data_IF_023795049827
#
_entry.id   IF_023795049827
#
_cell.length_a   1.000
_cell.length_b   1.000
_cell.length_c   1.000
_cell.angle_alpha   90.00
_cell.angle_beta   90.00
_cell.angle_gamma   90.00
#
_symmetry.space_group_name_H-M   'P 1'
#
loop_
_entity.id
_entity.type
_entity.pdbx_description
1 polymer ?
#
# COMPACT_ATOMS: atom_id res chain seq x y z
N UNK A 1 -29.97 7.34 12.66
CA UNK A 1 -29.63 7.37 10.94
C UNK A 1 -30.33 8.59 10.80
N UNK A 2 -29.41 9.24 10.06
CA UNK A 2 -29.65 9.96 9.34
C UNK A 2 -30.09 9.65 7.97
N UNK A 3 -30.54 10.51 7.27
CA UNK A 3 -31.45 10.24 6.03
C UNK A 3 -30.34 10.46 5.08
N UNK A 4 -29.11 10.87 4.98
CA UNK A 4 -28.08 10.81 3.96
C UNK A 4 -27.10 9.37 4.40
N UNK A 5 -27.37 8.73 5.72
CA UNK A 5 -26.44 7.74 6.35
C UNK A 5 -27.35 6.89 5.35
N UNK A 6 -29.01 6.76 5.18
CA UNK A 6 -29.48 5.47 4.23
C UNK A 6 -29.20 5.17 2.65
N UNK A 7 -28.71 6.85 2.09
CA UNK A 7 -28.44 6.99 0.47
C UNK A 7 -27.44 6.37 1.09
N UNK A 8 -26.49 6.58 1.39
CA UNK A 8 -24.92 6.56 1.23
C UNK A 8 -24.84 4.89 0.81
N UNK A 9 -25.04 4.38 2.18
CA UNK A 9 -25.35 3.10 2.14
C UNK A 9 -25.64 2.60 1.05
N UNK A 10 -26.87 2.61 0.47
CA UNK A 10 -27.46 2.22 -0.82
C UNK A 10 -27.10 2.23 -1.86
N UNK A 11 -25.70 3.72 -2.31
CA UNK A 11 -25.12 4.18 -3.05
C UNK A 11 -24.52 3.80 -3.65
N UNK A 12 -23.17 3.17 -2.55
CA UNK A 12 -22.19 2.16 -2.28
C UNK A 12 -22.42 0.77 -2.47
N UNK A 13 -23.48 -0.18 -2.35
CA UNK A 13 -23.91 -1.10 -2.30
C UNK A 13 -24.37 -1.45 -3.91
N UNK A 14 -25.00 -0.59 -4.65
CA UNK A 14 -24.92 -0.39 -5.72
C UNK A 14 -23.63 -0.45 -7.18
N UNK A 15 -22.29 0.44 -6.18
CA UNK A 15 -20.89 -0.31 -6.89
C UNK A 15 -20.55 -1.26 -6.20
N UNK A 16 -20.61 -2.07 -5.01
CA UNK A 16 -20.27 -3.16 -4.90
C UNK A 16 -21.05 -4.39 -6.06
N UNK A 17 -22.39 -3.80 -6.37
CA UNK A 17 -22.51 -5.32 -6.49
C UNK A 17 -22.26 -5.11 -8.54
N UNK A 18 -21.67 -4.30 -8.67
CA UNK A 18 -20.75 -4.72 -9.89
C UNK A 18 -20.00 -5.43 -10.10
N UNK A 19 -18.99 -5.45 -8.97
CA UNK A 19 -17.91 -6.16 -9.46
C UNK A 19 -17.53 -6.63 -7.47
N UNK A 20 -18.64 -8.39 -7.64
CA UNK A 20 -18.67 -8.84 -6.02
C UNK A 20 -17.88 -9.56 -5.51
N UNK A 21 -16.35 -9.73 -6.36
CA UNK A 21 -15.35 -10.15 -6.14
C UNK A 21 -14.36 -9.35 -5.39
N UNK A 22 -14.27 -8.22 -5.76
CA UNK A 22 -13.88 -7.33 -4.94
C UNK A 22 -13.76 -7.15 -3.50
N UNK A 23 -14.72 -7.88 -2.81
CA UNK A 23 -14.64 -8.65 -1.26
C UNK A 23 -13.90 -9.43 -1.08
N UNK A 24 -13.29 -10.33 -2.03
CA UNK A 24 -12.48 -11.09 -1.93
C UNK A 24 -11.08 -10.89 -1.89
N UNK A 25 -10.91 -9.88 -2.67
CA UNK A 25 -9.34 -9.07 -2.75
C UNK A 25 -9.46 -8.32 -1.58
N UNK A 26 -10.38 -7.82 -1.03
CA UNK A 26 -10.42 -6.53 -0.11
C UNK A 26 -9.89 -7.60 1.20
N UNK A 27 -10.77 -8.37 1.56
CA UNK A 27 -10.76 -9.25 2.72
C UNK A 27 -8.76 -10.00 2.45
N UNK A 28 -8.63 -10.11 1.14
CA UNK A 28 -7.02 -10.68 1.26
C UNK A 28 -6.15 -9.79 1.72
N UNK A 29 -6.48 -8.50 1.28
CA UNK A 29 -5.31 -7.25 1.45
C UNK A 29 -5.97 -7.00 2.97
N UNK A 30 -6.67 -7.30 4.21
CA UNK A 30 -6.39 -6.96 5.27
C UNK A 30 -6.09 -8.10 6.19
N UNK A 31 -6.40 -9.38 5.80
CA UNK A 31 -5.23 -10.77 5.54
C UNK A 31 -4.06 -10.43 5.71
N UNK A 32 -3.27 -8.98 4.82
CA UNK A 32 -1.90 -9.37 4.93
C UNK A 32 -1.56 -10.07 3.61
N UNK A 33 -2.68 -10.78 2.55
CA UNK A 33 -1.89 -11.73 1.63
C UNK A 33 -1.98 -11.59 0.07
N UNK A 34 -1.65 -10.27 -0.13
CA UNK A 34 -1.69 -9.48 -0.80
C UNK A 34 -0.18 -10.20 -1.44
N UNK A 35 0.25 -10.33 -3.08
CA UNK A 35 1.18 -11.06 -3.72
C UNK A 35 1.29 -12.44 -2.77
N UNK A 36 0.16 -13.32 -2.12
CA UNK A 36 0.35 -14.21 -1.60
C UNK A 36 1.28 -14.30 -0.22
N UNK A 37 0.96 -13.20 0.54
CA UNK A 37 1.84 -12.79 1.79
C UNK A 37 3.28 -12.57 1.81
N UNK A 38 3.57 -12.24 0.11
CA UNK A 38 4.96 -11.69 0.18
C UNK A 38 5.17 -9.98 0.71
N UNK A 39 5.39 -10.01 1.71
CA UNK A 39 5.82 -8.46 2.48
C UNK A 39 6.81 -8.26 1.61
N UNK A 40 8.13 -8.21 1.14
CA UNK A 40 8.72 -7.95 -0.11
C UNK A 40 8.27 -7.91 -1.30
N UNK A 41 7.59 -8.45 -1.88
CA UNK A 41 6.31 -8.05 -3.02
C UNK A 41 5.40 -6.32 -2.62
N UNK A 42 4.68 -6.86 -1.62
CA UNK A 42 4.23 -5.29 -1.55
C UNK A 42 5.06 -4.62 -1.14
N UNK A 43 6.05 -3.93 -0.60
CA UNK A 43 6.94 -2.75 -0.44
C UNK A 43 7.52 -2.44 -2.20
N UNK A 44 7.88 -3.53 -2.76
CA UNK A 44 8.17 -3.39 -4.17
C UNK A 44 7.07 -2.50 -4.74
N UNK A 45 5.59 -3.12 -4.36
CA UNK A 45 4.70 -2.72 -5.38
C UNK A 45 4.21 -1.29 -5.02
N UNK A 46 4.88 -1.10 -3.56
CA UNK A 46 4.22 0.28 -2.56
C UNK A 46 5.17 1.58 -3.65
N UNK A 47 6.61 1.32 -3.64
CA UNK A 47 7.52 1.75 -4.18
C UNK A 47 7.61 1.93 -5.58
N UNK A 48 6.89 1.75 -6.60
CA UNK A 48 6.77 1.38 -8.42
C UNK A 48 5.56 2.61 -8.04
N UNK A 49 4.73 2.15 -7.22
CA UNK A 49 3.30 3.10 -7.46
C UNK A 49 3.37 4.53 -7.46
N UNK A 50 4.47 5.15 -6.73
CA UNK A 50 4.73 6.27 -6.33
C UNK A 50 4.92 7.18 -7.48
N UNK A 51 4.87 6.58 -8.80
CA UNK A 51 5.33 7.29 -9.64
C UNK A 51 3.62 7.50 -10.68
N UNK A 52 2.75 7.35 -10.56
CA UNK A 52 1.64 7.54 -11.26
C UNK A 52 1.36 6.73 -12.19
N UNK A 53 2.10 5.60 -12.63
CA UNK A 53 2.14 4.87 -13.35
C UNK A 53 0.62 4.15 -13.51
N UNK A 54 0.24 3.67 -14.94
CA UNK A 54 -0.95 2.72 -14.69
C UNK A 54 -0.52 1.20 -14.21
N UNK A 55 -1.21 1.24 -12.94
CA UNK A 55 -0.88 -0.37 -11.93
C UNK A 55 -0.80 -1.25 -12.68
N UNK A 56 -1.93 -1.47 -13.56
CA UNK A 56 -1.92 -3.13 -14.31
C UNK A 56 -1.30 -3.16 -15.39
N UNK A 57 -1.14 -2.05 -16.00
CA UNK A 57 -0.51 -2.17 -17.48
C UNK A 57 1.42 -1.74 -17.28
N UNK A 58 1.64 -0.99 -15.70
CA UNK A 58 2.94 -1.06 -15.94
C UNK A 58 3.51 -1.49 -14.79
N UNK A 59 3.04 -1.30 -13.33
CA UNK A 59 3.60 -1.83 -12.15
C UNK A 59 3.31 -3.31 -12.22
N UNK A 60 1.99 -4.07 -12.15
CA UNK A 60 1.91 -5.41 -11.65
C UNK A 60 2.82 -6.33 -12.60
N UNK A 61 3.06 -6.22 -13.95
CA UNK A 61 4.10 -6.79 -14.83
C UNK A 61 5.68 -6.88 -14.18
N UNK A 62 5.89 -5.64 -13.28
CA UNK A 62 7.17 -5.36 -13.25
C UNK A 62 7.51 -6.12 -12.04
N UNK A 63 6.38 -5.83 -10.39
CA UNK A 63 6.56 -6.28 -9.65
C UNK A 63 6.52 -8.22 -10.11
N UNK A 64 5.72 -8.66 -10.93
CA UNK A 64 5.34 -10.19 -11.44
C UNK A 64 6.95 -10.57 -12.09
N UNK A 65 7.74 -9.76 -12.98
CA UNK A 65 8.94 -9.83 -13.07
C UNK A 65 10.31 -9.47 -12.59
N UNK A 66 9.88 -8.59 -10.89
CA UNK A 66 11.07 -9.01 -10.01
C UNK A 66 10.69 -10.25 -9.32
N UNK A 67 9.02 -10.87 -9.11
CA UNK A 67 9.24 -11.70 -8.14
C UNK A 67 9.97 -13.38 -8.84
N UNK A 68 9.97 -13.53 -10.36
CA UNK A 68 10.25 -14.33 -11.07
C UNK A 68 11.97 -14.21 -11.44
N UNK A 69 12.27 -13.04 -10.91
CA UNK A 69 13.81 -12.94 -11.31
C UNK A 69 14.68 -13.25 -9.63
N UNK A 70 13.79 -12.89 -8.45
CA UNK A 70 14.69 -12.48 -7.21
C UNK A 70 14.07 -13.40 -6.33
N UNK A 71 12.54 -13.03 -6.04
CA UNK A 71 11.87 -14.16 -5.18
C UNK A 71 11.91 -15.61 -5.86
N UNK A 72 11.41 -16.25 -6.78
CA UNK A 72 11.55 -17.70 -7.31
C UNK A 72 12.62 -17.97 -7.43
N UNK A 73 13.87 -17.56 -7.56
CA UNK A 73 15.30 -17.95 -7.94
C UNK A 73 16.21 -17.79 -6.34
N UNK A 74 15.10 -17.52 -5.25
CA UNK A 74 15.62 -17.72 -4.27
C UNK A 74 17.05 -16.12 -3.79
N UNK A 75 17.36 -15.57 -4.26
CA UNK A 75 18.00 -14.22 -4.56
C UNK A 75 17.24 -13.59 -3.22
N UNK A 76 16.25 -13.15 -3.25
CA UNK A 76 15.48 -12.48 -2.26
C UNK A 76 14.26 -12.95 -1.59
N UNK A 77 14.81 -13.51 -0.63
CA UNK A 77 13.57 -14.19 0.68
C UNK A 77 13.19 -13.57 1.52
N UNK A 78 13.66 -12.65 2.00
CA UNK A 78 12.77 -11.23 3.16
C UNK A 78 13.37 -9.91 2.80
N UNK A 79 13.22 -9.48 3.87
CA UNK A 79 13.19 -7.96 3.88
C UNK A 79 14.61 -7.69 4.08
N UNK A 80 15.39 -8.24 4.69
CA UNK A 80 16.62 -8.19 4.98
C UNK A 80 17.84 -8.52 3.88
N UNK A 81 17.36 -8.81 2.87
CA UNK A 81 18.10 -9.60 1.67
C UNK A 81 17.71 -8.45 0.51
N UNK A 82 16.30 -7.61 0.67
CA UNK A 82 15.64 -6.64 -0.08
C UNK A 82 16.54 -5.11 0.12
N UNK A 83 16.82 -4.99 1.48
CA UNK A 83 17.74 -4.19 2.02
C UNK A 83 18.86 -3.83 1.63
N UNK A 84 19.43 -5.10 1.30
CA UNK A 84 21.06 -5.38 1.24
C UNK A 84 21.57 -5.33 -0.91
N UNK A 85 20.11 -5.86 -0.93
CA UNK A 85 20.91 -6.30 -2.81
C UNK A 85 21.17 -4.98 -3.18
N UNK A 86 21.78 -5.41 -4.32
CA UNK A 86 22.50 -4.58 -5.41
C UNK A 86 21.56 -3.80 -6.10
N UNK A 87 21.48 -2.58 -5.94
CA UNK A 87 20.56 -1.40 -6.94
C UNK A 87 20.63 -1.77 -8.25
N UNK A 88 21.85 -2.05 -8.83
CA UNK A 88 22.14 -1.82 -10.16
C UNK A 88 21.23 -3.04 -10.89
N UNK A 89 21.71 -4.38 -9.83
CA UNK A 89 20.92 -5.44 -10.25
C UNK A 89 19.23 -5.21 -10.03
N UNK A 90 19.10 -5.17 -9.12
CA UNK A 90 17.26 -4.27 -8.91
C UNK A 90 16.88 -3.50 -10.59
N UNK A 91 18.10 -2.44 -10.42
CA UNK A 91 17.47 -1.67 -11.83
C UNK A 91 17.19 -2.13 -13.34
N UNK A 92 17.39 -3.50 -13.31
CA UNK A 92 17.04 -4.12 -14.66
C UNK A 92 15.72 -4.41 -14.45
N UNK A 93 15.01 -4.69 -13.73
CA UNK A 93 13.80 -4.63 -13.79
C UNK A 93 13.19 -3.51 -13.67
N UNK A 94 13.48 -2.42 -13.27
CA UNK A 94 12.72 -1.25 -12.50
C UNK A 94 14.09 0.02 -12.71
N UNK A 95 13.88 0.84 -13.93
CA UNK A 95 14.96 2.42 -13.97
C UNK A 95 14.93 2.89 -13.10
N UNK A 96 13.97 3.43 -12.47
CA UNK A 96 13.94 4.30 -11.16
C UNK A 96 14.66 4.57 -10.16
N UNK A 97 15.53 5.02 -9.82
CA UNK A 97 16.72 4.67 -8.67
C UNK A 97 15.72 4.80 -7.58
N UNK A 98 15.39 5.92 -7.46
CA UNK A 98 14.29 6.24 -6.14
C UNK A 98 13.28 5.58 -5.98
N UNK A 99 12.48 4.69 -6.44
CA UNK A 99 11.57 3.46 -6.15
C UNK A 99 12.69 2.52 -5.05
N UNK A 100 13.73 2.11 -6.02
CA UNK A 100 14.54 1.52 -5.25
C UNK A 100 14.95 2.32 -3.68
N UNK A 101 15.66 3.12 -3.70
CA UNK A 101 16.00 3.71 -2.71
C UNK A 101 14.68 3.62 -1.81
N UNK A 102 13.48 4.06 -1.92
CA UNK A 102 12.21 3.49 -1.24
C UNK A 102 12.18 2.10 -0.55
N UNK A 103 12.17 1.29 -1.52
CA UNK A 103 11.99 -0.13 -1.49
C UNK A 103 13.22 -0.45 0.02
N UNK A 104 14.38 -0.41 -0.56
CA UNK A 104 15.40 -0.87 0.44
C UNK A 104 15.39 -0.04 1.78
N UNK A 105 14.86 1.34 2.16
CA UNK A 105 14.84 1.79 3.67
C UNK A 105 14.24 1.48 4.57
N UNK A 106 12.31 0.92 3.46
CA UNK A 106 11.30 0.45 4.23
C UNK A 106 11.81 -0.86 4.31
N UNK A 107 12.12 -1.84 3.88
CA UNK A 107 12.99 -3.16 3.76
C UNK A 107 13.66 -2.85 5.03
N UNK A 108 15.01 -2.22 5.36
CA UNK A 108 15.85 -2.02 6.33
C UNK A 108 15.04 -1.68 7.48
N UNK A 109 14.20 -0.68 7.27
CA UNK A 109 13.62 -0.32 8.75
C UNK A 109 12.41 -1.73 9.40
N UNK A 110 11.48 -2.45 8.38
CA UNK A 110 11.32 -3.15 9.00
C UNK A 110 11.96 -4.78 9.52
N UNK A 111 13.76 -5.09 8.97
CA UNK A 111 14.33 -5.43 9.39
C UNK A 111 14.56 -5.48 10.80
N UNK A 112 14.80 -4.02 11.26
CA UNK A 112 14.76 -3.57 12.58
C UNK A 112 13.63 -4.33 13.23
N UNK A 113 12.85 -3.63 13.13
CA UNK A 113 11.56 -4.33 13.94
C UNK A 113 10.97 -5.91 14.11
N UNK A 114 11.70 -6.16 13.16
CA UNK A 114 11.57 -7.75 12.87
C UNK A 114 12.59 -8.54 13.71
N UNK A 115 13.78 -7.90 13.95
CA UNK A 115 14.83 -8.37 14.95
C UNK A 115 14.31 -7.99 15.92
N UNK A 116 13.67 -6.99 16.67
CA UNK A 116 13.15 -6.16 17.88
C UNK A 116 12.06 -7.05 18.46
N UNK A 117 11.51 -7.38 17.90
CA UNK A 117 10.61 -8.49 18.31
C UNK A 117 10.28 -10.25 17.74
N UNK A 118 11.46 -10.13 17.46
CA UNK A 118 11.71 -11.36 17.08
C UNK A 118 11.22 -12.66 16.76
N UNK A 119 10.03 -11.96 15.53
CA UNK A 119 9.30 -13.08 14.82
C UNK A 119 9.67 -12.50 12.99
N UNK A 120 8.59 -12.61 12.26
CA UNK A 120 8.94 -12.72 10.47
C UNK A 120 8.07 -11.50 9.80
N UNK A 121 8.35 -11.29 8.51
CA UNK A 121 8.15 -10.32 7.80
C UNK A 121 7.27 -9.60 7.89
N UNK A 122 6.27 -10.91 8.25
CA UNK A 122 4.17 -10.71 8.24
C UNK A 122 4.19 -9.83 9.24
N UNK A 123 4.54 -10.23 10.50
CA UNK A 123 4.15 -10.02 11.85
C UNK A 123 5.25 -8.47 12.06
N UNK A 124 6.26 -8.61 11.43
CA UNK A 124 7.16 -6.72 11.89
C UNK A 124 6.83 -5.82 10.96
N UNK A 125 5.51 -6.19 9.62
CA UNK A 125 4.99 -5.29 8.72
C UNK A 125 3.75 -5.26 9.54
N UNK A 126 3.02 -5.93 10.24
CA UNK A 126 2.06 -5.38 10.63
C UNK A 126 1.97 -5.02 11.79
N UNK A 127 2.96 -5.10 12.72
CA UNK A 127 3.27 -4.21 14.00
C UNK A 127 3.53 -3.02 13.99
N UNK A 128 4.67 -2.47 12.70
CA UNK A 128 4.76 -1.54 12.26
C UNK A 128 3.07 -0.31 12.10
N UNK A 129 2.80 -1.55 10.61
CA UNK A 129 1.64 -0.54 10.72
C UNK A 129 0.07 -0.10 11.62
N UNK A 130 -0.04 -0.97 12.56
CA UNK A 130 -1.13 -1.00 13.40
C UNK A 130 -0.29 0.30 14.43
N UNK A 131 0.70 0.33 14.86
CA UNK A 131 1.44 1.56 15.19
C UNK A 131 1.89 2.58 15.18
N UNK A 132 1.68 2.49 13.58
CA UNK A 132 2.05 4.00 12.67
C UNK A 132 0.97 4.80 12.63
N UNK A 133 0.76 6.04 13.06
CA UNK A 133 -0.23 7.05 13.33
C UNK A 133 -0.05 7.92 11.83
N UNK A 134 -1.56 8.17 11.59
CA UNK A 134 -1.97 9.34 10.80
C UNK A 134 -1.31 10.73 10.56
N UNK A 135 -1.89 11.03 11.82
CA UNK A 135 -1.11 12.18 12.61
C UNK A 135 0.59 12.07 12.26
N UNK A 136 0.47 13.47 12.09
CA UNK A 136 2.41 13.41 11.71
C UNK A 136 3.07 12.21 11.38
N UNK A 137 2.43 11.91 10.83
CA UNK A 137 3.27 10.62 9.65
C UNK A 137 4.47 10.53 9.09
N UNK A 138 4.58 12.25 9.02
CA UNK A 138 5.64 12.50 8.20
C UNK A 138 7.19 12.36 9.20
N UNK A 139 6.61 12.11 10.63
CA UNK A 139 7.63 11.46 11.82
C UNK A 139 7.81 10.02 11.98
N UNK A 140 7.38 9.62 11.25
CA UNK A 140 7.07 7.88 11.48
C UNK A 140 8.42 7.71 10.50
N UNK A 141 9.17 6.47 11.31
CA UNK A 141 10.32 6.19 10.56
C UNK A 141 10.04 5.83 8.72
N UNK A 142 9.07 5.24 8.71
CA UNK A 142 8.72 4.93 7.01
C UNK A 142 8.58 6.22 6.39
N UNK A 143 7.58 7.24 7.20
CA UNK A 143 7.22 8.59 6.41
C UNK A 143 8.18 9.89 6.05
N UNK A 144 9.24 9.43 7.00
CA UNK A 144 10.69 10.38 7.16
C UNK A 144 11.67 9.46 5.47
N UNK A 145 11.42 8.68 5.07
CA UNK A 145 11.92 8.13 3.69
C UNK A 145 11.44 9.19 2.75
N UNK A 146 13.01 9.28 2.28
CA UNK A 146 12.72 10.75 1.11
C UNK A 146 12.56 9.62 0.16
N UNK A 147 11.12 10.39 -0.34
CA UNK A 147 10.51 9.28 -1.89
C UNK A 147 9.25 9.04 -1.21
N UNK A 148 9.31 8.81 0.29
CA UNK A 148 7.63 8.48 0.99
C UNK A 148 6.76 9.66 0.98
N UNK A 149 5.67 9.63 0.56
CA UNK A 149 4.38 10.43 0.73
C UNK A 149 3.18 9.80 1.16
N UNK A 150 2.34 10.62 1.56
CA UNK A 150 0.89 9.88 1.94
C UNK A 150 0.70 8.49 1.46
N UNK A 151 0.23 9.12 -0.07
CA UNK A 151 0.11 8.00 -0.60
C UNK A 151 0.94 6.35 -0.53
N UNK A 152 1.66 6.48 -0.68
CA UNK A 152 2.96 5.19 -0.45
C UNK A 152 2.64 4.98 1.11
N UNK A 153 2.52 5.91 2.13
CA UNK A 153 2.69 5.78 3.49
C UNK A 153 1.08 4.74 3.79
N UNK A 154 0.43 5.04 3.23
CA UNK A 154 -1.07 4.64 3.24
C UNK A 154 -1.15 2.93 2.52
N UNK A 155 -0.82 3.37 1.68
CA UNK A 155 -0.38 2.51 0.49
C UNK A 155 -0.18 0.82 0.91
N UNK A 156 1.37 1.37 1.81
CA UNK A 156 1.94 0.26 3.09
C UNK A 156 1.38 0.26 3.95
N UNK A 157 0.27 1.03 4.67
CA UNK A 157 -0.50 -0.02 5.81
C UNK A 157 -1.61 -0.55 5.33
N UNK A 158 -2.02 0.17 3.89
CA UNK A 158 -3.32 -1.25 3.71
C UNK A 158 -2.53 -2.58 3.32
N UNK A 159 -1.50 -2.79 2.80
CA UNK A 159 -1.20 -3.67 2.68
C UNK A 159 -0.73 -4.58 3.75
N UNK A 160 -0.40 -4.10 4.94
CA UNK A 160 -0.21 -4.68 5.88
C UNK A 160 -1.02 -4.79 6.88
N UNK A 161 -2.66 -4.31 6.18
CA UNK A 161 -4.06 -5.08 6.75
C UNK A 161 -4.90 -4.10 7.85
N UNK A 162 -4.25 -2.69 7.52
CA UNK A 162 -4.51 -1.86 8.22
C UNK A 162 -5.92 -1.30 7.54
N UNK A 163 -6.79 -1.35 7.70
CA UNK A 163 -8.54 -1.28 6.95
C UNK A 163 -8.49 0.58 6.84
N UNK A 164 -7.70 0.95 6.03
CA UNK A 164 -7.76 2.66 5.07
C UNK A 164 -7.48 3.18 3.84
N UNK A 165 -7.30 3.92 3.62
CA UNK A 165 -7.53 4.19 2.62
C UNK A 165 -6.38 4.71 1.66
N UNK A 166 -5.68 4.66 0.58
CA UNK A 166 -4.64 5.61 -0.18
C UNK A 166 -5.76 6.66 -0.87
N UNK A 167 -5.36 7.51 -0.44
CA UNK A 167 -5.59 8.84 -1.28
C UNK A 167 -5.53 9.33 -2.40
N UNK A 168 -5.17 8.51 -3.72
CA UNK A 168 -5.03 8.51 -5.06
C UNK A 168 -6.04 8.87 -5.73
N UNK A 169 -5.40 9.37 -7.15
CA UNK A 169 -6.55 10.53 -8.03
C UNK A 169 -7.54 9.61 -8.45
N UNK A 170 -7.50 8.14 -8.53
CA UNK A 170 -8.68 7.52 -9.03
C UNK A 170 -9.62 7.16 -7.85
N UNK A 171 -8.86 6.43 -6.33
CA UNK A 171 -9.75 6.59 -5.75
C UNK A 171 -10.35 7.85 -5.29
N UNK A 172 -10.21 9.17 -4.99
CA UNK A 172 -10.56 10.27 -4.73
C UNK A 172 -11.91 10.28 -5.98
N UNK A 173 -11.61 10.24 -7.12
CA UNK A 173 -12.79 10.44 -8.11
C UNK A 173 -13.78 9.83 -8.21
N UNK A 174 -13.33 7.96 -7.50
CA UNK A 174 -14.78 7.01 -7.30
C UNK A 174 -15.29 7.40 -6.21
N UNK A 175 -14.59 7.64 -5.04
CA UNK A 175 -15.63 8.10 -3.71
C UNK A 175 -16.16 9.69 -3.95
N UNK A 176 -15.75 10.38 -4.64
CA UNK A 176 -15.90 11.77 -4.87
C UNK A 176 -17.92 11.68 -5.76
N UNK A 177 -17.27 10.67 -7.05
CA UNK A 177 -18.59 10.31 -7.34
C UNK A 177 -20.21 9.59 -6.56
N UNK A 178 -19.58 8.55 -5.54
CA UNK A 178 -20.34 8.12 -3.95
C UNK A 178 -21.06 9.68 -3.36
N UNK A 179 -20.03 10.02 -2.64
CA UNK A 179 -20.50 11.43 -1.83
C UNK A 179 -21.25 12.22 -3.22
N UNK A 180 -21.02 12.63 -4.28
CA UNK A 180 -21.90 13.67 -4.72
C UNK A 180 -23.63 12.99 -5.07
N UNK A 181 -23.76 11.47 -5.50
CA UNK A 181 -24.66 11.01 -5.43
C UNK A 181 -25.83 10.73 -4.04
N UNK A 182 -24.73 10.58 -2.58
CA UNK A 182 -24.93 10.71 -1.37
C UNK A 182 -25.51 12.26 -0.93
N UNK A 183 -25.15 13.48 -1.57
CA UNK A 183 -25.84 14.79 -1.19
C UNK A 183 -24.72 15.29 -0.18
N UNK A 184 -23.39 14.24 -0.49
CA UNK A 184 -22.04 15.13 0.81
C UNK A 184 -21.20 15.53 0.10
N UNK A 185 -20.50 16.31 0.86
CA UNK A 185 -19.16 17.35 0.45
C UNK A 185 -17.75 16.12 0.65
N UNK A 186 -16.49 15.95 -0.56
CA UNK A 186 -16.03 15.85 -0.33
C UNK A 186 -14.83 16.38 0.77
N UNK A 187 -13.70 15.62 1.29
CA UNK A 187 -12.79 16.36 2.23
C UNK A 187 -11.78 16.99 1.67
N UNK A 188 -11.33 18.52 2.10
CA UNK A 188 -10.68 19.10 1.28
C UNK A 188 -9.39 19.01 1.36
N UNK A 189 -8.26 17.78 2.18
CA UNK A 189 -7.59 17.26 2.26
C UNK A 189 -7.65 16.05 2.16
N UNK A 190 -6.16 15.52 2.12
CA UNK A 190 -5.86 14.00 2.06
C UNK A 190 -5.80 13.40 3.35
N UNK A 191 -5.34 14.06 4.69
CA UNK A 191 -5.98 14.06 6.15
C UNK A 191 -7.39 13.45 5.97
N UNK A 192 -8.32 15.15 5.36
CA UNK A 192 -9.17 14.99 6.21
C UNK A 192 -10.01 13.50 5.30
N UNK A 193 -9.68 13.21 3.89
CA UNK A 193 -10.00 12.32 3.07
C UNK A 193 -9.72 10.36 4.19
N UNK A 194 -8.64 10.32 4.36
CA UNK A 194 -8.38 9.42 5.09
C UNK A 194 -9.26 9.13 6.24
N UNK A 195 -9.74 10.25 7.04
CA UNK A 195 -10.40 10.24 8.23
C UNK A 195 -11.57 9.55 7.72
N UNK A 196 -12.22 10.34 6.99
CA UNK A 196 -13.49 10.39 6.26
C UNK A 196 -14.02 8.76 5.84
N UNK A 197 -13.55 8.38 4.84
CA UNK A 197 -13.10 7.08 4.38
C UNK A 197 -12.78 5.86 4.66
#
# INVERSE_FOLDING_TARGET
MAIHDLNLKEVVASYMEKVPEVREYCDRCLRTERWDGSVVLMIVDASFTSLGLNYFQAIVPKVAEFKRRFIDTGLIKNVEDLATADIENLRSVWRNKRSWAVAKAVAAYLATIKNEIKSDDRTAFIYWAKSAKLENWEEDPIGKIKGVGINTFQYLRMMAGVDTVMPDKIVKRVIGEIFKKAGLTMPRSDLEFIKEV
#
